data_IF_108383012390
#
_entry.id   IF_108383012390
#
_cell.length_a   1.000
_cell.length_b   1.000
_cell.length_c   1.000
_cell.angle_alpha   90.00
_cell.angle_beta   90.00
_cell.angle_gamma   90.00
#
_symmetry.space_group_name_H-M   'P 1'
#
loop_
_entity.id
_entity.type
_entity.pdbx_description
1 polymer ?
#
# COMPACT_ATOMS: atom_id res chain seq x y z
N UNK A 1 -3.11 15.37 27.12
CA UNK A 1 -4.02 14.31 26.15
C UNK A 1 -3.38 15.51 24.54
N UNK A 2 -1.94 14.70 24.12
CA UNK A 2 -1.70 15.18 23.16
C UNK A 2 -2.48 14.77 21.98
N UNK A 3 -3.10 16.35 20.93
CA UNK A 3 -4.56 16.09 20.27
C UNK A 3 -3.58 15.47 19.31
N UNK A 4 -4.02 13.79 18.93
CA UNK A 4 -2.79 12.95 18.41
C UNK A 4 -3.57 13.27 17.09
N UNK A 5 -2.66 13.68 15.83
CA UNK A 5 -3.25 14.29 14.31
C UNK A 5 -3.74 12.76 13.66
N UNK A 6 -5.32 12.87 13.53
CA UNK A 6 -5.41 11.61 12.67
C UNK A 6 -5.27 11.44 11.19
N UNK A 7 -4.79 10.49 10.68
CA UNK A 7 -4.79 10.93 9.13
C UNK A 7 -5.70 10.07 8.38
N UNK A 8 -6.61 9.09 9.39
CA UNK A 8 -8.08 8.88 8.46
C UNK A 8 -8.54 8.55 9.70
N UNK A 9 -9.85 9.45 9.24
CA UNK A 9 -11.11 9.59 9.96
C UNK A 9 -12.23 8.48 9.17
N UNK A 10 -13.05 7.71 9.81
CA UNK A 10 -14.73 7.12 8.85
C UNK A 10 -15.57 7.11 9.92
N UNK A 11 -16.55 7.15 9.34
CA UNK A 11 -18.09 7.22 10.13
C UNK A 11 -18.85 7.03 9.14
N UNK A 12 -19.23 5.39 9.60
CA UNK A 12 -20.61 5.42 9.02
C UNK A 12 -20.23 4.90 7.74
N UNK A 13 -19.01 4.52 7.64
CA UNK A 13 -18.36 4.67 5.96
C UNK A 13 -19.19 3.30 5.16
N UNK A 14 -19.83 3.51 4.04
CA UNK A 14 -20.53 2.44 3.31
C UNK A 14 -20.34 2.63 1.78
N UNK A 15 -19.82 1.71 0.97
CA UNK A 15 -19.76 1.16 -0.17
C UNK A 15 -21.06 0.33 -0.97
N UNK A 16 -21.50 0.85 -1.99
CA UNK A 16 -22.70 -0.28 -2.83
C UNK A 16 -21.62 -0.10 -4.09
N UNK A 17 -22.32 -1.36 -4.74
CA UNK A 17 -22.48 -1.70 -6.29
C UNK A 17 -23.05 -1.61 -6.82
N UNK A 18 -24.08 -0.88 -7.55
CA UNK A 18 -25.32 -0.79 -7.47
C UNK A 18 -26.28 -1.45 -6.24
N UNK A 19 -27.32 -2.21 -6.25
CA UNK A 19 -27.97 -2.32 -5.01
C UNK A 19 -27.29 -3.13 -3.89
N UNK A 20 -26.22 -4.22 -4.40
CA UNK A 20 -25.03 -4.83 -3.71
C UNK A 20 -24.47 -4.00 -2.50
N UNK A 21 -24.72 -4.18 -0.94
CA UNK A 21 -23.87 -3.52 -0.53
C UNK A 21 -22.52 -4.59 -0.31
N UNK A 22 -21.31 -3.83 -0.21
CA UNK A 22 -19.91 -4.43 -0.41
C UNK A 22 -19.32 -3.51 1.13
N UNK A 23 -19.41 -2.50 1.83
CA UNK A 23 -18.92 -2.00 2.84
C UNK A 23 -20.19 -1.22 3.79
N UNK A 24 -20.13 -1.62 4.82
CA UNK A 24 -21.56 -1.13 5.44
C UNK A 24 -20.82 -0.72 6.90
N UNK A 25 -21.33 0.73 7.21
CA UNK A 25 -21.40 1.22 8.28
C UNK A 25 -19.84 1.24 9.66
N UNK A 26 -18.75 1.24 8.82
CA UNK A 26 -17.52 1.44 9.16
C UNK A 26 -16.81 2.76 9.69
N UNK A 27 -16.90 2.45 10.92
CA UNK A 27 -16.02 3.49 11.83
C UNK A 27 -14.42 3.05 12.26
N UNK A 28 -13.78 4.14 11.88
CA UNK A 28 -12.08 4.35 12.20
C UNK A 28 -11.57 4.92 12.12
N UNK A 29 -10.81 5.49 12.88
CA UNK A 29 -9.62 6.57 13.51
C UNK A 29 -8.71 5.89 13.79
N UNK A 30 -7.40 6.49 12.65
CA UNK A 30 -6.49 6.22 13.04
C UNK A 30 -5.40 7.31 12.38
N UNK A 31 -4.19 7.24 13.94
CA UNK A 31 -3.61 8.37 14.30
C UNK A 31 -2.46 8.12 13.38
N UNK A 32 -1.76 9.06 13.41
CA UNK A 32 -0.27 9.55 12.15
C UNK A 32 0.91 8.65 13.22
N UNK A 33 2.00 7.67 11.64
CA UNK A 33 2.60 6.32 12.70
C UNK A 33 1.82 5.19 12.94
N UNK A 34 0.80 5.06 13.16
CA UNK A 34 -0.36 3.72 13.26
C UNK A 34 -0.47 2.87 12.26
N UNK A 35 -0.39 1.70 12.70
CA UNK A 35 -0.58 0.38 11.85
C UNK A 35 -1.93 0.11 11.84
N UNK A 36 -2.42 0.40 10.98
CA UNK A 36 -4.25 -0.76 10.87
C UNK A 36 -4.00 -2.24 9.65
N UNK A 37 -4.09 -3.07 10.61
CA UNK A 37 -4.58 -4.28 10.49
C UNK A 37 -6.01 -4.65 9.71
N UNK A 38 -6.22 -4.77 8.77
CA UNK A 38 -7.71 -4.76 7.80
C UNK A 38 -7.98 -6.65 7.71
N UNK A 39 -8.70 -7.27 8.21
CA UNK A 39 -8.89 -8.64 8.11
C UNK A 39 -9.87 -9.08 7.06
N UNK A 40 -10.60 -10.02 6.69
CA UNK A 40 -11.77 -10.73 6.46
C UNK A 40 -11.80 -11.79 5.39
N UNK A 41 -12.53 -12.63 4.96
CA UNK A 41 -12.62 -13.51 3.88
C UNK A 41 -12.44 -12.75 2.69
N UNK A 42 -12.27 -13.32 1.19
CA UNK A 42 -12.46 -12.97 0.29
C UNK A 42 -13.75 -12.66 -0.14
N UNK A 43 -13.88 -11.31 -0.54
CA UNK A 43 -15.31 -10.48 -1.09
C UNK A 43 -15.86 -9.94 0.31
N UNK A 44 -15.22 -9.60 1.52
CA UNK A 44 -15.83 -9.06 2.66
C UNK A 44 -15.33 -7.07 1.91
N UNK A 45 -14.59 -6.81 1.29
CA UNK A 45 -14.46 -5.57 0.85
C UNK A 45 -12.98 -5.23 1.27
N UNK A 46 -12.27 -5.63 1.56
CA UNK A 46 -11.11 -5.37 2.16
C UNK A 46 -10.32 -4.92 0.76
N UNK A 47 -9.97 -4.47 0.01
CA UNK A 47 -9.60 -3.79 -1.51
C UNK A 47 -10.62 -3.05 -1.98
N UNK A 48 -12.34 -3.05 -1.20
CA UNK A 48 -13.00 -1.82 -1.59
C UNK A 48 -13.08 -0.50 -0.49
N UNK A 49 -12.13 -0.95 0.73
CA UNK A 49 -12.08 -0.39 1.46
C UNK A 49 -10.30 0.40 1.35
N UNK A 50 -9.49 -0.13 0.84
CA UNK A 50 -8.40 0.24 0.62
C UNK A 50 -8.32 0.83 -0.77
N UNK A 51 -9.03 1.11 -1.66
CA UNK A 51 -9.44 1.53 -2.79
C UNK A 51 -10.51 3.17 -2.25
N UNK A 52 -10.88 3.06 -0.84
CA UNK A 52 -11.99 4.31 -0.64
C UNK A 52 -10.42 5.11 -0.03
N UNK A 53 -9.66 4.85 0.57
CA UNK A 53 -8.69 5.40 1.29
C UNK A 53 -7.52 6.34 0.54
N UNK A 54 -7.38 5.23 -0.33
CA UNK A 54 -6.56 5.82 -1.54
C UNK A 54 -7.13 6.93 -2.36
N UNK A 55 -8.02 7.17 -2.62
CA UNK A 55 -9.20 7.96 -2.55
C UNK A 55 -9.37 7.72 -4.47
N UNK A 56 -9.67 6.57 -4.40
CA UNK A 56 -9.84 6.00 -5.90
C UNK A 56 -10.93 6.03 -6.43
N UNK A 57 -11.88 5.81 -5.26
CA UNK A 57 -13.30 5.23 -4.51
C UNK A 57 -13.63 6.25 -4.19
N UNK A 58 -15.39 6.89 -3.95
CA UNK A 58 -16.08 7.32 -3.29
C UNK A 58 -17.17 6.68 -2.73
N UNK A 59 -17.12 7.28 -1.09
CA UNK A 59 -18.15 6.20 -0.43
C UNK A 59 -19.48 6.53 -1.07
N UNK A 60 -21.05 5.96 -0.78
CA UNK A 60 -21.63 5.89 -1.11
C UNK A 60 -22.71 6.20 0.29
N UNK A 61 -22.01 5.98 1.36
CA UNK A 61 -22.92 6.60 2.86
C UNK A 61 -21.39 6.96 3.66
N UNK A 62 -22.18 7.75 4.33
CA UNK A 62 -20.97 7.71 5.32
C UNK A 62 -19.92 8.93 5.40
N UNK A 63 -19.01 9.32 6.32
CA UNK A 63 -17.90 9.86 5.71
C UNK A 63 -16.43 9.14 5.67
N UNK A 64 -15.73 10.02 5.08
CA UNK A 64 -13.98 9.28 4.85
C UNK A 64 -13.72 11.07 4.77
N UNK A 65 -12.16 11.16 5.81
CA UNK A 65 -11.31 12.05 5.63
C UNK A 65 -10.05 11.38 5.76
N UNK A 66 -8.99 12.03 4.63
CA UNK A 66 -7.91 11.66 5.35
C UNK A 66 -6.82 12.80 4.49
N UNK A 67 -5.79 12.78 6.05
CA UNK A 67 -5.31 13.90 5.96
C UNK A 67 -3.98 14.03 5.55
N UNK A 68 -3.95 13.30 4.40
CA UNK A 68 -2.65 13.27 3.60
C UNK A 68 -2.56 13.90 1.96
N UNK A 69 -2.01 14.61 1.55
CA UNK A 69 -2.07 14.94 0.14
C UNK A 69 -2.04 13.69 -0.61
N UNK A 70 -2.31 13.90 -1.83
CA UNK A 70 -2.62 12.92 -2.60
C UNK A 70 -1.51 12.02 -3.43
N UNK A 71 -0.16 13.07 -3.33
CA UNK A 71 1.19 12.86 -3.85
C UNK A 71 1.75 11.97 -2.34
N UNK A 72 0.77 11.90 -1.40
CA UNK A 72 1.58 11.56 -0.09
C UNK A 72 0.93 10.02 0.37
N UNK A 73 0.73 9.92 -0.91
CA UNK A 73 -0.36 8.31 -0.31
C UNK A 73 0.23 6.86 -1.23
N UNK A 74 0.52 6.01 -0.84
CA UNK A 74 1.56 4.93 -1.51
C UNK A 74 0.69 4.14 -1.14
N UNK A 75 -0.04 3.50 -2.63
CA UNK A 75 -0.81 2.27 -2.79
C UNK A 75 -0.28 1.34 -3.64
N UNK A 76 -0.78 0.05 -3.06
CA UNK A 76 -0.38 -1.26 -4.00
C UNK A 76 -1.40 -1.89 -3.66
N UNK A 77 -2.19 -2.26 -4.53
CA UNK A 77 -3.14 -3.23 -5.21
C UNK A 77 -2.48 -4.65 -6.11
N UNK A 78 -3.66 -5.20 -6.32
CA UNK A 78 -3.85 -6.81 -6.75
C UNK A 78 -2.70 -6.20 -8.10
N UNK A 79 -3.00 -5.87 -9.10
CA UNK A 79 -2.34 -5.46 -10.20
C UNK A 79 -0.90 -4.22 -9.72
N UNK A 80 0.31 -4.87 -10.15
CA UNK A 80 1.76 -3.72 -10.21
C UNK A 80 1.58 -2.69 -10.91
N UNK A 81 1.02 -2.39 -11.59
CA UNK A 81 1.09 -1.11 -12.54
C UNK A 81 2.43 -0.59 -12.60
N UNK A 82 2.91 -1.55 -13.16
CA UNK A 82 4.36 -1.16 -14.47
C UNK A 82 4.13 -1.54 -15.31
N UNK A 83 5.44 -1.03 -16.38
CA UNK A 83 5.20 -0.87 -18.02
C UNK A 83 6.34 -2.30 -18.00
N UNK A 84 5.70 -3.50 -18.50
CA UNK A 84 6.16 -4.40 -19.00
C UNK A 84 7.32 -4.52 -19.92
N UNK A 85 7.23 -3.77 -21.07
CA UNK A 85 8.05 -3.21 -21.94
C UNK A 85 9.48 -2.16 -21.33
N UNK A 86 8.88 -1.74 -20.35
CA UNK A 86 10.47 -0.89 -19.91
C UNK A 86 11.31 -1.69 -18.98
N UNK A 87 12.52 -1.68 -18.43
CA UNK A 87 12.81 -2.02 -17.43
C UNK A 87 12.63 -1.09 -15.68
N UNK A 88 13.17 -2.04 -14.73
CA UNK A 88 12.78 -1.24 -13.41
C UNK A 88 13.51 0.03 -13.39
N UNK A 89 14.22 -0.08 -13.79
CA UNK A 89 15.11 1.73 -13.60
C UNK A 89 14.52 2.50 -14.76
N UNK A 90 13.75 2.23 -15.56
CA UNK A 90 12.92 3.31 -16.46
C UNK A 90 11.50 3.36 -15.61
N UNK A 91 11.10 2.30 -15.73
CA UNK A 91 10.07 2.40 -14.55
C UNK A 91 9.78 2.92 -13.41
N UNK A 92 10.84 3.08 -12.63
CA UNK A 92 10.69 3.64 -11.18
C UNK A 92 11.07 5.25 -11.86
N UNK A 93 12.15 5.19 -12.44
CA UNK A 93 12.45 6.60 -13.08
C UNK A 93 11.19 7.89 -13.61
N UNK A 94 10.14 6.53 -14.42
CA UNK A 94 9.22 7.59 -15.08
C UNK A 94 7.71 7.91 -13.88
N UNK A 95 7.66 6.91 -12.95
CA UNK A 95 7.38 7.22 -11.77
C UNK A 95 7.38 8.07 -10.94
N UNK A 96 9.07 8.20 -10.50
CA UNK A 96 9.68 9.41 -9.86
C UNK A 96 9.73 10.93 -10.70
N UNK A 97 9.75 10.84 -11.89
CA UNK A 97 9.19 12.36 -12.89
C UNK A 97 7.56 12.64 -11.97
N UNK A 98 6.96 11.39 -12.45
CA UNK A 98 5.46 11.73 -12.04
C UNK A 98 5.20 12.24 -10.74
N UNK A 99 5.71 11.66 -9.44
CA UNK A 99 5.25 12.27 -8.75
C UNK A 99 6.54 13.43 -8.45
N UNK A 100 7.24 13.81 -8.74
CA UNK A 100 8.18 14.94 -8.50
C UNK A 100 9.22 14.30 -7.66
N UNK A 101 9.87 13.07 -7.53
CA UNK A 101 10.45 12.75 -6.34
C UNK A 101 12.00 13.38 -6.54
N UNK A 102 12.43 13.87 -5.41
CA UNK A 102 13.51 14.82 -5.49
C UNK A 102 15.00 13.64 -5.36
N UNK A 103 15.88 13.72 -6.23
CA UNK A 103 16.81 12.95 -5.97
C UNK A 103 16.50 11.77 -6.40
N UNK A 104 15.61 11.49 -7.54
CA UNK A 104 14.70 9.99 -8.06
C UNK A 104 16.17 9.08 -8.74
N UNK A 105 16.99 9.55 -8.88
CA UNK A 105 18.30 8.55 -9.24
C UNK A 105 18.24 7.61 -8.32
N UNK A 106 18.79 8.68 -7.17
CA UNK A 106 19.86 7.43 -5.96
C UNK A 106 18.50 6.92 -5.54
N UNK A 107 17.12 7.81 -5.19
CA UNK A 107 16.10 7.10 -4.65
C UNK A 107 15.78 5.48 -5.32
N UNK A 108 15.79 5.52 -6.60
CA UNK A 108 15.70 4.56 -7.42
C UNK A 108 16.62 3.36 -7.12
N UNK A 109 17.99 3.87 -7.37
CA UNK A 109 18.98 2.85 -6.72
C UNK A 109 18.59 2.15 -6.04
N UNK A 110 18.74 2.74 -4.44
CA UNK A 110 18.72 2.87 -2.90
C UNK A 110 17.15 1.46 -3.17
N UNK A 111 16.14 1.98 -3.32
CA UNK A 111 15.40 0.68 -3.15
C UNK A 111 15.29 -0.26 -3.76
N UNK A 112 16.12 0.01 -5.15
CA UNK A 112 16.35 -1.40 -6.36
C UNK A 112 17.20 -2.50 -5.47
N UNK A 113 18.19 -2.00 -4.95
CA UNK A 113 19.28 -2.13 -3.70
C UNK A 113 18.06 -3.35 -2.71
N UNK A 114 17.81 -2.32 -1.93
CA UNK A 114 16.67 -2.74 -0.50
C UNK A 114 15.82 -4.10 -1.30
N UNK A 115 15.09 -4.39 -2.46
CA UNK A 115 14.29 -4.82 -3.03
C UNK A 115 15.01 -6.32 -3.41
N UNK A 116 16.28 -5.91 -3.55
CA UNK A 116 17.02 -7.13 -4.62
C UNK A 116 17.00 -7.38 -6.05
N UNK A 117 16.84 -6.39 -6.43
CA UNK A 117 16.58 -5.70 -7.75
C UNK A 117 17.29 -5.40 -8.68
N UNK A 118 18.84 -5.03 -8.16
CA UNK A 118 19.51 -4.35 -8.79
C UNK A 118 20.33 -4.48 -9.70
N UNK A 119 20.11 -6.44 -9.32
CA UNK A 119 20.62 -7.58 -10.78
C UNK A 119 19.97 -6.98 -12.05
N UNK A 120 18.49 -7.27 -12.09
CA UNK A 120 17.91 -7.00 -12.89
C UNK A 120 17.16 -5.82 -13.93
N UNK A 121 17.67 -4.70 -13.12
CA UNK A 121 17.57 -3.40 -13.13
C UNK A 121 17.28 -3.11 -14.78
N UNK A 122 18.16 -3.31 -15.32
CA UNK A 122 17.82 -3.04 -17.31
C UNK A 122 17.99 -4.07 -18.03
N UNK A 123 17.00 -5.19 -17.41
CA UNK A 123 16.10 -6.21 -17.99
C UNK A 123 14.61 -5.72 -18.30
N UNK A 124 14.17 -6.11 -19.31
CA UNK A 124 12.67 -5.72 -19.48
C UNK A 124 11.65 -6.47 -18.15
N UNK A 125 10.55 -5.74 -17.52
CA UNK A 125 10.07 -6.51 -16.93
C UNK A 125 8.91 -7.76 -17.37
N UNK A 126 8.99 -7.30 -18.16
CA UNK A 126 8.18 -8.75 -19.09
C UNK A 126 9.33 -10.12 -18.56
N UNK A 127 10.30 -9.50 -18.84
CA UNK A 127 11.15 -10.86 -18.30
C UNK A 127 11.38 -11.10 -17.07
N UNK A 128 10.68 -10.71 -15.86
CA UNK A 128 10.91 -10.66 -14.56
C UNK A 128 9.87 -11.98 -13.82
N UNK A 129 10.03 -12.54 -12.52
CA UNK A 129 9.84 -13.64 -12.15
C UNK A 129 8.11 -12.91 -11.41
N UNK A 130 7.22 -13.62 -10.73
CA UNK A 130 5.84 -13.05 -10.19
C UNK A 130 6.90 -12.47 -9.05
N UNK A 131 7.70 -13.20 -8.09
CA UNK A 131 7.74 -12.23 -6.86
C UNK A 131 8.72 -10.79 -7.21
N UNK A 132 9.63 -11.00 -8.24
CA UNK A 132 10.42 -9.41 -8.92
C UNK A 132 9.61 -8.73 -8.97
N UNK A 133 8.47 -9.11 -9.73
CA UNK A 133 7.47 -7.97 -10.17
C UNK A 133 6.46 -7.28 -9.17
N UNK A 134 6.38 -8.14 -8.15
CA UNK A 134 5.69 -7.97 -6.62
C UNK A 134 6.63 -6.78 -5.95
N UNK A 135 7.62 -7.37 -6.12
CA UNK A 135 8.94 -6.32 -5.47
C UNK A 135 8.91 -5.05 -5.86
N UNK A 136 9.12 -5.10 -7.69
CA UNK A 136 8.96 -4.24 -8.41
C UNK A 136 8.07 -2.97 -8.03
N UNK A 137 6.72 -3.38 -8.25
CA UNK A 137 5.69 -2.51 -7.48
C UNK A 137 6.13 -2.38 -6.21
N UNK A 138 6.22 -2.60 -5.27
CA UNK A 138 6.67 -2.40 -3.54
C UNK A 138 7.54 -1.05 -3.98
N UNK A 139 8.62 -1.38 -4.62
CA UNK A 139 9.72 0.20 -5.21
C UNK A 139 8.83 1.39 -5.49
N UNK A 140 8.04 1.04 -6.61
CA UNK A 140 7.27 1.92 -7.03
C UNK A 140 6.58 2.59 -6.14
N UNK A 141 5.80 1.61 -5.01
CA UNK A 141 4.74 2.37 -4.19
C UNK A 141 5.40 3.29 -2.79
N UNK A 142 7.01 2.53 -2.60
CA UNK A 142 7.40 3.31 -1.94
C UNK A 142 8.60 4.63 -2.23
N UNK A 143 8.32 4.93 -3.48
CA UNK A 143 9.48 5.57 -4.05
C UNK A 143 9.05 7.13 -3.61
N UNK A 144 8.12 8.05 -3.88
CA UNK A 144 7.99 9.12 -3.59
C UNK A 144 7.44 9.42 -1.93
N UNK A 145 7.95 8.24 -1.05
CA UNK A 145 7.90 8.38 0.19
C UNK A 145 6.61 9.13 1.04
N UNK A 146 5.69 8.25 1.28
CA UNK A 146 4.30 8.47 1.38
C UNK A 146 4.66 8.14 2.80
N UNK A 147 3.35 9.34 3.39
CA UNK A 147 2.73 9.48 4.47
C UNK A 147 2.04 8.29 4.87
N UNK A 148 0.92 8.20 4.10
CA UNK A 148 -0.06 6.49 4.35
C UNK A 148 0.43 5.92 3.08
N UNK A 149 0.70 4.53 3.92
CA UNK A 149 0.83 3.64 2.74
C UNK A 149 -0.18 2.50 2.82
N UNK A 150 -0.71 2.07 2.01
CA UNK A 150 -1.67 1.47 1.78
C UNK A 150 -1.31 -0.19 1.17
N UNK A 151 -1.50 -1.41 1.51
CA UNK A 151 -0.74 -2.54 1.13
C UNK A 151 -2.51 -3.61 0.90
N UNK A 152 -2.77 -3.59 -0.22
CA UNK A 152 -3.97 -4.69 -0.34
C UNK A 152 -2.82 -6.64 -0.84
N UNK A 153 -3.59 -7.18 -0.15
CA UNK A 153 -2.37 -8.17 -0.08
C UNK A 153 -0.35 -8.81 -0.44
N UNK A 154 -0.12 -7.66 0.01
CA UNK A 154 1.02 -7.52 -0.39
C UNK A 154 2.39 -8.42 -0.17
N UNK A 155 1.81 -9.98 0.45
CA UNK A 155 2.50 -10.91 0.59
C UNK A 155 2.25 -12.20 -0.31
N UNK A 156 0.76 -11.79 -0.99
CA UNK A 156 -0.14 -13.04 -1.75
C UNK A 156 0.84 -13.91 -2.96
N UNK A 157 2.13 -12.62 -3.67
CA UNK A 157 2.88 -12.80 -4.61
C UNK A 157 4.31 -12.80 -4.91
N UNK A 158 4.89 -12.56 -3.01
CA UNK A 158 6.00 -12.62 -2.43
C UNK A 158 6.62 -14.22 -2.73
N UNK A 159 8.05 -14.29 -3.18
CA UNK A 159 8.42 -15.29 -2.65
C UNK A 159 9.22 -15.11 -1.46
N UNK A 160 9.66 -15.95 -0.70
CA UNK A 160 10.96 -15.97 0.65
C UNK A 160 11.48 -14.74 1.29
N UNK A 161 12.74 -14.55 0.55
CA UNK A 161 13.42 -13.04 0.31
C UNK A 161 12.20 -12.47 0.15
N UNK A 162 11.16 -12.12 -0.73
CA UNK A 162 10.90 -10.96 -0.97
C UNK A 162 9.80 -10.66 0.22
N UNK A 163 9.51 -11.60 1.37
CA UNK A 163 8.33 -11.62 2.22
C UNK A 163 9.20 -11.21 3.60
N UNK A 164 10.86 -11.64 3.26
CA UNK A 164 11.44 -11.01 4.64
C UNK A 164 11.83 -9.46 4.23
N UNK A 165 12.53 -8.93 3.14
CA UNK A 165 12.41 -7.35 2.68
C UNK A 165 11.22 -6.56 3.14
N UNK A 166 9.85 -7.21 2.87
CA UNK A 166 8.80 -6.60 3.29
C UNK A 166 8.85 -6.43 4.71
N UNK A 167 8.55 -7.58 5.34
CA UNK A 167 8.43 -7.54 6.68
C UNK A 167 9.71 -6.55 7.56
N UNK A 168 10.77 -6.38 7.12
CA UNK A 168 11.66 -5.28 7.10
C UNK A 168 11.31 -3.93 6.80
N UNK A 169 10.88 -3.81 5.90
CA UNK A 169 10.55 -2.23 5.63
C UNK A 169 9.14 -2.24 6.68
N UNK A 170 7.94 -2.74 6.93
CA UNK A 170 7.02 -3.11 7.60
C UNK A 170 7.33 -2.50 8.88
N UNK A 171 8.78 -3.14 9.73
CA UNK A 171 9.14 -3.22 11.00
C UNK A 171 9.57 -1.92 10.99
N UNK A 172 10.83 -1.23 9.94
CA UNK A 172 11.28 0.30 9.87
C UNK A 172 10.31 1.54 9.20
N UNK A 173 8.88 0.72 9.79
CA UNK A 173 7.77 2.03 8.81
C UNK A 173 8.20 3.45 9.87
N UNK A 174 8.26 3.53 11.20
CA UNK A 174 8.26 4.83 11.98
C UNK A 174 7.73 5.58 11.99
N UNK A 175 7.65 7.10 11.34
CA UNK A 175 6.51 7.72 11.58
C UNK A 175 5.18 7.77 10.15
N UNK A 176 5.67 6.60 9.27
CA UNK A 176 4.12 6.33 8.21
C UNK A 176 3.39 5.83 9.04
N UNK A 177 1.87 6.42 8.68
CA UNK A 177 0.93 5.60 8.42
C UNK A 177 0.54 4.31 7.80
N UNK A 178 0.60 2.99 8.16
CA UNK A 178 0.41 1.79 7.45
C UNK A 178 -1.00 1.33 7.76
N UNK A 179 -1.22 1.00 6.42
CA UNK A 179 -3.02 -0.01 6.03
C UNK A 179 -2.28 -1.27 5.96
N UNK A 180 -2.63 -2.63 6.04
CA UNK A 180 -2.37 -3.93 5.20
C UNK A 180 -3.46 -4.48 5.60
N UNK A 181 -4.38 -4.73 4.15
CA UNK A 181 -5.39 -5.39 4.33
C UNK A 181 -4.59 -7.23 3.42
N UNK A 182 -4.82 -8.08 4.67
CA UNK A 182 -4.62 -9.63 4.38
C UNK A 182 -5.54 -10.74 4.89
N UNK A 183 -5.81 -11.64 4.28
CA UNK A 183 -6.42 -13.16 4.57
C UNK A 183 -5.45 -13.86 5.36
N UNK A 184 -3.92 -13.08 5.47
CA UNK A 184 -3.00 -14.22 6.60
C UNK A 184 -2.69 -13.23 7.58
N UNK A 185 -2.96 -12.95 8.60
CA UNK A 185 -2.82 -12.25 9.35
C UNK A 185 -1.92 -12.05 10.35
N UNK A 186 -1.52 -13.40 10.21
CA UNK A 186 -0.26 -13.84 11.50
C UNK A 186 0.70 -13.10 11.49
N UNK A 187 1.52 -12.70 10.05
CA UNK A 187 2.61 -12.25 9.70
C UNK A 187 2.67 -10.93 10.39
N UNK A 188 1.37 -10.09 10.49
CA UNK A 188 1.41 -8.57 10.78
C UNK A 188 0.72 -8.37 12.03
N UNK A 189 -0.11 -9.46 12.98
CA UNK A 189 -0.62 -9.11 14.42
C UNK A 189 0.44 -8.24 15.00
N UNK A 190 1.95 -9.04 14.75
CA UNK A 190 3.02 -7.98 15.74
C UNK A 190 3.22 -6.49 15.64
N UNK A 191 2.77 -5.80 14.22
CA UNK A 191 3.29 -4.60 14.22
C UNK A 191 1.68 -3.29 13.94
N UNK A 192 0.46 -4.56 14.23
CA UNK A 192 -0.76 -4.09 14.09
C UNK A 192 -0.93 -3.33 15.55
N UNK A 193 -1.30 -1.61 15.80
CA UNK A 193 -1.82 -0.57 16.65
C UNK A 193 -3.55 -1.13 16.31
N UNK A 194 -3.64 -1.43 15.19
CA UNK A 194 -5.17 -1.17 15.28
C UNK A 194 -5.43 -2.33 14.59
N UNK A 195 -6.93 -3.13 14.81
CA UNK A 195 -7.46 -4.00 13.53
C UNK A 195 -8.75 -3.63 13.57
N UNK A 196 -8.86 -3.95 12.18
CA UNK A 196 -10.34 -3.78 11.04
C UNK A 196 -10.71 -5.30 10.84
N UNK A 197 -12.23 -5.91 11.46
CA UNK A 197 -12.58 -7.43 10.67
C UNK A 197 -13.43 -6.84 10.08
N UNK A 198 -13.30 -7.06 8.61
CA UNK A 198 -14.58 -7.19 7.82
C UNK A 198 -15.22 -8.58 7.61
N UNK A 199 -16.26 -8.60 7.72
CA UNK A 199 -17.79 -9.30 7.82
C UNK A 199 -17.73 -9.78 6.09
#
# INVERSE_FOLDING_TARGET
MSDERLIVRARGLGRRLGDRPILSDVDLDLGTGGFLLVTGPNGSGKTTLMRLFAGLLAPTSGTLEIDADRGRIGFLGHEPLVYRELTPLENLDLYGRLYRVPERRERTGMLLERFGLWAARAEPVSSLSRGMLQRLALCRTLLHDPELLLLDEPFSALDSEGAELLDAELAGHGAKTVVVASHQPERLVGYASERLALA
#
